data_IF_373250280546
#
_entry.id   IF_373250280546
#
_cell.length_a   1.000
_cell.length_b   1.000
_cell.length_c   1.000
_cell.angle_alpha   90.00
_cell.angle_beta   90.00
_cell.angle_gamma   90.00
#
_symmetry.space_group_name_H-M   'P 1'
#
loop_
_entity.id
_entity.type
_entity.pdbx_description
1 polymer ?
#
# COMPACT_ATOMS: atom_id res chain seq x y z
N UNK A 1 38.47 14.45 14.94
CA UNK A 1 36.93 14.76 13.75
C UNK A 1 36.37 13.53 13.91
N UNK A 2 35.36 13.48 14.25
CA UNK A 2 34.04 12.54 14.12
C UNK A 2 33.61 13.09 12.94
N UNK A 3 33.54 11.98 11.96
CA UNK A 3 33.19 11.94 10.48
C UNK A 3 31.70 12.12 10.94
N UNK A 4 30.93 13.36 10.41
CA UNK A 4 29.38 13.12 10.56
C UNK A 4 29.07 12.03 9.39
N UNK A 5 28.57 10.88 9.71
CA UNK A 5 28.05 9.95 9.39
C UNK A 5 26.98 10.41 8.35
N UNK A 6 26.99 10.89 7.18
CA UNK A 6 26.08 11.19 6.47
C UNK A 6 24.72 10.05 6.57
N UNK A 7 23.32 10.56 6.76
CA UNK A 7 22.92 9.59 7.59
C UNK A 7 21.77 9.70 6.09
N UNK A 8 21.98 8.30 5.52
CA UNK A 8 21.42 7.88 3.91
C UNK A 8 20.15 8.40 4.25
N UNK A 9 19.12 8.99 3.65
CA UNK A 9 17.94 9.61 3.22
C UNK A 9 17.02 7.80 3.34
N UNK A 10 16.69 7.33 4.41
CA UNK A 10 15.63 6.34 3.96
C UNK A 10 14.89 6.47 2.51
N UNK A 11 14.77 5.33 1.53
CA UNK A 11 13.48 5.79 0.51
C UNK A 11 12.24 5.36 1.39
N UNK A 12 11.77 6.28 0.61
CA UNK A 12 9.53 5.95 0.86
C UNK A 12 9.03 5.13 0.05
N UNK A 13 8.38 3.83 0.30
CA UNK A 13 7.82 3.21 -0.38
C UNK A 13 6.75 3.13 -0.42
N UNK A 14 5.73 3.58 -1.22
CA UNK A 14 4.38 2.77 -1.23
C UNK A 14 3.95 1.17 -1.21
N UNK A 15 2.75 1.01 -0.49
CA UNK A 15 2.47 -0.71 -0.68
C UNK A 15 1.03 -0.26 -0.89
N UNK A 16 0.40 -0.81 -2.06
CA UNK A 16 -0.94 -0.74 -2.14
C UNK A 16 -1.41 -2.23 -1.58
N UNK A 17 -2.86 -1.87 -0.91
CA UNK A 17 -3.55 -2.86 -0.15
C UNK A 17 -3.96 -4.35 -1.17
N UNK A 18 -4.27 -4.10 -2.70
CA UNK A 18 -4.69 -4.92 -3.23
C UNK A 18 -5.94 -5.37 -3.34
N UNK A 19 -6.68 -6.48 -3.41
CA UNK A 19 -7.43 -7.12 -3.48
C UNK A 19 -7.73 -7.49 -1.79
N UNK A 20 -8.69 -6.63 -1.28
CA UNK A 20 -9.21 -6.94 0.67
C UNK A 20 -9.68 -8.32 0.84
N UNK A 21 -10.42 -8.95 -0.11
CA UNK A 21 -10.70 -10.40 -0.23
C UNK A 21 -10.02 -11.57 -0.52
N UNK A 22 -8.42 -11.05 -1.06
CA UNK A 22 -7.05 -12.09 -1.39
C UNK A 22 -6.26 -11.97 -0.35
N UNK A 23 -5.06 -12.10 -0.87
CA UNK A 23 -4.27 -12.66 0.24
C UNK A 23 -2.99 -11.24 0.24
N UNK A 24 -3.66 -10.43 -0.54
CA UNK A 24 -2.45 -9.04 -0.24
C UNK A 24 -2.14 -8.40 1.24
N UNK A 25 -2.98 -8.31 2.08
CA UNK A 25 -2.63 -8.23 3.43
C UNK A 25 -1.61 -9.40 3.82
N UNK A 26 -2.28 -10.68 4.06
CA UNK A 26 -1.35 -11.19 4.53
C UNK A 26 -0.22 -11.48 4.15
N UNK A 27 0.33 -11.46 2.85
CA UNK A 27 1.79 -10.49 2.84
C UNK A 27 1.97 -9.88 3.25
N UNK A 28 1.40 -8.39 3.11
CA UNK A 28 1.51 -6.97 3.78
C UNK A 28 2.08 -7.44 5.23
N UNK A 29 1.61 -8.28 6.07
CA UNK A 29 1.77 -7.98 7.25
C UNK A 29 2.66 -9.38 7.76
N UNK A 30 3.13 -10.21 7.14
CA UNK A 30 3.82 -11.15 7.29
C UNK A 30 5.75 -10.65 6.66
N UNK A 31 5.53 -9.36 5.72
CA UNK A 31 6.76 -8.98 5.45
C UNK A 31 6.32 -7.92 6.43
N UNK A 32 5.69 -6.82 7.07
CA UNK A 32 6.20 -5.74 7.59
C UNK A 32 5.98 -5.86 9.42
N UNK A 33 5.92 -7.13 9.91
CA UNK A 33 6.36 -8.01 10.93
C UNK A 33 7.37 -8.30 11.45
N UNK A 34 8.43 -8.21 10.36
CA UNK A 34 10.19 -8.07 10.77
C UNK A 34 10.50 -6.35 10.78
N UNK A 35 11.25 -6.22 11.56
CA UNK A 35 11.76 -4.47 12.10
C UNK A 35 12.70 -4.21 11.28
N UNK A 36 13.46 -5.73 11.22
CA UNK A 36 14.52 -4.97 10.43
C UNK A 36 14.69 -4.76 8.92
N UNK A 37 13.25 -4.45 8.46
CA UNK A 37 13.00 -3.65 7.24
C UNK A 37 12.88 -2.41 7.52
N UNK A 38 12.31 -1.63 8.40
CA UNK A 38 12.89 -0.65 8.84
C UNK A 38 14.20 0.25 8.52
N UNK A 39 15.11 -0.37 8.64
CA UNK A 39 16.38 0.02 8.63
C UNK A 39 16.83 0.39 7.15
N UNK A 40 15.95 -0.31 6.43
CA UNK A 40 16.38 -0.25 4.62
C UNK A 40 15.16 0.85 3.92
N UNK A 41 14.07 0.78 4.46
CA UNK A 41 13.07 2.48 4.05
C UNK A 41 12.16 2.38 4.90
N UNK A 42 11.21 3.37 4.49
CA UNK A 42 9.74 3.57 5.47
C UNK A 42 8.89 3.25 4.43
N UNK A 43 7.85 2.38 4.80
CA UNK A 43 6.64 1.91 4.30
C UNK A 43 5.51 2.62 4.36
N UNK A 44 4.65 3.06 3.43
CA UNK A 44 3.29 3.76 3.63
C UNK A 44 2.30 2.59 2.56
N UNK A 45 1.44 2.09 3.68
CA UNK A 45 0.44 1.39 3.27
C UNK A 45 -0.80 2.31 2.57
N UNK A 46 -0.88 2.18 1.00
CA UNK A 46 -2.42 2.68 0.73
C UNK A 46 -3.27 1.34 0.80
N UNK A 47 -4.47 2.07 1.85
CA UNK A 47 -5.62 1.12 1.99
C UNK A 47 -6.64 1.26 2.54
N UNK A 48 -7.25 0.43 3.43
CA UNK A 48 -8.24 0.95 4.39
C UNK A 48 -7.68 0.35 5.74
N UNK A 49 -7.67 0.94 6.56
CA UNK A 49 -6.99 0.67 7.98
C UNK A 49 -7.72 -0.52 8.82
N UNK A 50 -9.31 -0.48 8.86
CA UNK A 50 -10.42 -1.03 9.29
C UNK A 50 -9.55 -2.83 8.63
N UNK A 51 -9.55 -2.55 7.58
CA UNK A 51 -9.33 -4.00 6.81
C UNK A 51 -8.03 -4.11 7.26
N UNK A 52 -7.22 -3.98 7.31
CA UNK A 52 -5.83 -3.70 8.00
C UNK A 52 -5.84 -4.56 9.25
N UNK A 53 -6.62 -4.13 10.51
CA UNK A 53 -6.80 -3.89 11.86
C UNK A 53 -7.62 -5.86 11.77
N UNK A 54 -8.44 -5.82 11.16
CA UNK A 54 -9.06 -6.93 10.97
C UNK A 54 -8.58 -8.22 10.09
N UNK A 55 -7.49 -8.03 9.39
CA UNK A 55 -6.80 -9.03 9.18
C UNK A 55 -5.29 -9.43 10.18
N UNK A 56 -4.95 -8.25 10.75
CA UNK A 56 -3.66 -7.93 12.35
C UNK A 56 -4.33 -9.21 13.00
N UNK A 57 -5.74 -9.25 13.50
CA UNK A 57 -6.71 -9.68 14.44
C UNK A 57 -6.50 -11.17 13.79
N UNK A 58 -6.96 -11.35 13.00
CA UNK A 58 -7.15 -12.96 11.88
C UNK A 58 -5.93 -13.72 11.85
N UNK A 59 -4.44 -13.02 11.97
CA UNK A 59 -3.48 -13.61 11.93
C UNK A 59 -2.34 -13.20 12.90
N UNK A 60 -3.12 -13.57 14.40
CA UNK A 60 -2.41 -13.14 15.66
C UNK A 60 -1.30 -12.14 15.51
N UNK A 61 -1.24 -10.87 15.46
CA UNK A 61 -0.47 -9.94 14.93
C UNK A 61 -0.85 -8.68 15.42
N UNK A 62 -2.07 -8.56 16.31
CA UNK A 62 -2.46 -7.27 17.07
C UNK A 62 -1.75 -6.37 17.68
N UNK A 63 -0.18 -7.11 18.03
CA UNK A 63 0.49 -5.84 18.96
C UNK A 63 1.60 -5.45 17.45
N UNK A 64 1.54 -5.59 16.41
CA UNK A 64 2.00 -4.65 15.39
C UNK A 64 1.33 -3.40 14.83
N UNK A 65 1.74 -2.35 15.27
CA UNK A 65 1.26 -0.58 15.60
C UNK A 65 1.66 -0.26 14.29
N UNK A 66 0.91 0.62 13.82
CA UNK A 66 1.04 1.39 12.78
C UNK A 66 0.47 3.02 12.83
N UNK A 67 1.03 4.15 12.22
CA UNK A 67 1.01 5.49 12.44
C UNK A 67 -0.46 5.42 11.03
N UNK A 68 -1.67 5.96 11.56
CA UNK A 68 -2.18 6.73 10.49
C UNK A 68 -2.17 8.02 10.08
N UNK A 69 -1.90 8.41 8.75
CA UNK A 69 -1.33 9.83 8.08
C UNK A 69 -2.22 10.25 7.25
N UNK A 70 -2.37 11.03 6.89
CA UNK A 70 -2.69 11.45 5.81
C UNK A 70 -2.48 12.13 4.36
N UNK A 71 -0.84 12.84 4.24
CA UNK A 71 0.11 12.67 3.29
C UNK A 71 1.38 11.76 3.33
N UNK A 72 1.70 11.68 1.95
CA UNK A 72 3.37 11.04 2.30
C UNK A 72 4.11 11.41 2.90
N UNK A 73 4.51 12.81 3.01
CA UNK A 73 5.21 13.59 3.42
C UNK A 73 5.15 13.64 5.43
N UNK A 74 4.24 13.36 5.73
CA UNK A 74 3.92 13.03 7.12
C UNK A 74 4.71 11.33 7.69
N UNK A 75 5.00 10.90 6.72
CA UNK A 75 5.71 9.35 7.01
C UNK A 75 6.88 9.61 7.81
N UNK A 76 6.65 8.46 8.85
CA UNK A 76 7.79 8.20 10.01
C UNK A 76 9.01 6.84 9.25
N UNK A 77 10.21 7.36 9.77
CA UNK A 77 10.79 6.07 9.75
C UNK A 77 10.78 5.18 11.35
N UNK A 78 11.35 3.70 10.74
CA UNK A 78 10.97 3.11 11.92
C UNK A 78 9.61 2.40 12.56
N UNK A 79 8.60 2.71 11.67
CA UNK A 79 7.51 2.34 11.83
C UNK A 79 6.16 1.90 10.53
N UNK A 80 5.37 1.14 10.66
CA UNK A 80 4.56 1.50 9.15
C UNK A 80 3.61 2.33 9.10
N UNK A 81 3.22 3.04 8.25
CA UNK A 81 2.98 4.50 7.97
C UNK A 81 1.38 3.50 7.26
N UNK A 82 0.19 4.52 7.07
CA UNK A 82 -0.53 3.64 6.51
C UNK A 82 -1.42 5.26 6.30
N UNK A 83 -1.93 5.28 4.56
CA UNK A 83 -3.16 6.30 4.42
C UNK A 83 -4.22 5.32 3.82
N UNK A 84 -5.78 5.68 4.50
CA UNK A 84 -6.72 5.32 4.49
C UNK A 84 -6.85 5.96 2.53
N UNK A 85 -7.69 5.26 1.75
CA UNK A 85 -8.10 5.81 0.05
C UNK A 85 -9.72 5.81 0.67
N UNK A 86 -10.14 5.10 1.83
CA UNK A 86 -11.56 5.91 2.47
C UNK A 86 -11.69 5.56 3.91
N UNK A 87 -12.61 6.54 4.65
CA UNK A 87 -13.12 6.46 5.82
C UNK A 87 -14.39 5.47 5.76
N UNK A 88 -14.72 4.99 4.77
CA UNK A 88 -15.91 4.24 5.14
C UNK A 88 -15.51 3.02 5.68
N UNK A 89 -16.57 1.97 5.91
CA UNK A 89 -16.66 0.16 6.49
C UNK A 89 -16.75 -0.13 5.15
N UNK A 90 -15.65 -0.73 4.56
CA UNK A 90 -15.61 -1.99 3.58
C UNK A 90 -16.37 -3.06 4.05
N UNK A 91 -17.30 -4.25 3.41
CA UNK A 91 -17.84 -5.34 3.91
C UNK A 91 -16.46 -6.33 3.18
N UNK A 92 -15.67 -7.39 4.07
CA UNK A 92 -14.58 -8.18 4.33
C UNK A 92 -15.39 -9.55 3.68
N UNK A 93 -15.20 -10.14 2.67
CA UNK A 93 -15.67 -11.50 1.94
C UNK A 93 -14.87 -12.32 1.69
N UNK A 94 -13.21 -12.72 2.57
CA UNK A 94 -12.23 -13.47 2.30
C UNK A 94 -12.66 -15.12 0.73
N UNK A 95 -11.35 -15.12 0.06
CA UNK A 95 -12.04 -15.75 -0.96
C UNK A 95 -13.24 -15.56 -1.98
N UNK A 96 -13.65 -13.76 -2.16
CA UNK A 96 -14.63 -14.02 -2.45
C UNK A 96 -14.54 -12.65 -3.37
N UNK A 97 -14.70 -12.62 -5.03
CA UNK A 97 -14.70 -11.40 -5.96
C UNK A 97 -15.63 -10.88 -5.59
N UNK A 98 -15.56 -9.77 -5.44
CA UNK A 98 -16.90 -8.31 -4.93
C UNK A 98 -16.17 -7.17 -5.82
N UNK A 99 -17.40 -6.48 -6.14
CA UNK A 99 -17.13 -5.02 -6.86
C UNK A 99 -16.54 -4.27 -5.62
N UNK A 100 -17.15 -4.06 -4.58
CA UNK A 100 -16.43 -3.83 -3.22
C UNK A 100 -15.12 -3.78 -3.33
N UNK A 101 -14.26 -5.03 -3.25
CA UNK A 101 -12.66 -5.28 -3.18
C UNK A 101 -12.48 -4.85 -4.52
N UNK A 102 -12.81 -5.03 -5.72
CA UNK A 102 -11.80 -4.32 -7.15
C UNK A 102 -12.12 -3.03 -6.71
N UNK A 103 -13.30 -2.01 -6.44
CA UNK A 103 -12.86 -0.72 -6.48
C UNK A 103 -12.21 -0.24 -5.07
N UNK A 104 -12.14 -0.83 -3.97
CA UNK A 104 -11.41 -0.79 -3.12
C UNK A 104 -10.10 -0.79 -3.43
N UNK A 105 -9.72 -1.80 -4.88
CA UNK A 105 -8.07 -2.24 -5.08
C UNK A 105 -7.73 -0.95 -5.99
N UNK A 106 -8.68 -0.41 -6.70
CA UNK A 106 -8.62 0.65 -8.04
C UNK A 106 -7.97 2.14 -7.06
N UNK A 107 -9.12 2.08 -5.70
CA UNK A 107 -8.65 3.68 -5.00
C UNK A 107 -7.45 3.46 -4.46
N UNK A 108 -6.94 2.57 -3.82
CA UNK A 108 -5.70 2.32 -3.07
C UNK A 108 -4.73 2.54 -4.04
N UNK A 109 -4.71 2.02 -5.33
CA UNK A 109 -3.67 1.96 -6.23
C UNK A 109 -3.43 3.90 -6.88
N UNK A 110 -5.00 4.13 -7.15
CA UNK A 110 -5.21 5.78 -7.77
C UNK A 110 -4.26 6.62 -7.31
N UNK A 111 -4.75 6.54 -5.42
CA UNK A 111 -4.11 6.97 -4.52
C UNK A 111 -2.08 6.69 -4.44
N UNK A 112 -1.93 5.69 -4.46
CA UNK A 112 -0.14 5.37 -4.84
C UNK A 112 0.38 5.82 -6.07
N UNK A 113 0.10 6.00 -6.57
CA UNK A 113 0.44 6.07 -8.10
C UNK A 113 0.65 7.90 -7.91
N UNK A 114 -0.76 8.82 -8.01
CA UNK A 114 -0.69 10.24 -7.71
C UNK A 114 0.55 10.39 -6.93
N UNK A 115 0.34 10.18 -5.60
CA UNK A 115 2.22 10.26 -4.92
C UNK A 115 2.99 9.67 -5.38
N UNK A 116 3.25 8.75 -6.47
CA UNK A 116 4.31 8.33 -7.07
C UNK A 116 4.71 9.02 -8.16
N UNK A 117 3.64 10.09 -8.58
CA UNK A 117 3.46 10.58 -9.56
C UNK A 117 4.53 12.32 -9.29
N UNK A 118 3.66 12.91 -7.90
CA UNK A 118 4.43 13.64 -7.41
C UNK A 118 5.65 13.79 -6.88
N UNK A 119 6.43 12.63 -6.80
CA UNK A 119 7.58 12.19 -6.30
C UNK A 119 7.27 12.28 -4.67
N UNK A 120 6.10 12.33 -4.10
CA UNK A 120 5.99 12.35 -2.59
C UNK A 120 6.31 10.42 -1.96
N UNK A 121 6.73 9.45 -3.25
CA UNK A 121 7.10 8.32 -2.60
C UNK A 121 8.05 8.01 -3.62
N UNK A 122 8.97 7.83 -3.01
CA UNK A 122 10.24 7.15 -3.84
C UNK A 122 9.76 6.41 -4.95
N UNK A 123 9.00 5.13 -4.58
CA UNK A 123 8.73 3.58 -5.26
C UNK A 123 7.57 2.99 -4.58
N UNK A 124 7.03 2.30 -6.01
CA UNK A 124 5.53 1.16 -5.24
C UNK A 124 6.00 0.09 -5.93
N UNK A 125 4.68 -0.53 -4.75
CA UNK A 125 4.70 -2.03 -4.57
C UNK A 125 3.45 -2.37 -4.72
N UNK A 126 3.09 -3.39 -5.47
CA UNK A 126 1.60 -3.36 -5.50
C UNK A 126 1.11 -4.89 -5.18
N UNK A 127 0.22 -5.08 -4.18
CA UNK A 127 -0.07 -6.38 -3.74
C UNK A 127 -0.86 -6.66 -5.01
N UNK A 128 -1.13 -8.07 -4.56
CA UNK A 128 -2.10 -8.82 -6.05
C UNK A 128 -3.82 -8.07 -6.22
N UNK A 129 -3.88 -8.38 -7.35
CA UNK A 129 -5.39 -7.77 -7.18
C UNK A 129 -6.46 -9.00 -8.41
N UNK A 130 -7.65 -9.05 -8.04
CA UNK A 130 -8.26 -9.99 -9.26
C UNK A 130 -8.60 -8.59 -10.33
N UNK A 131 -8.08 -9.50 -11.11
CA UNK A 131 -8.23 -9.13 -12.28
C UNK A 131 -9.29 -8.38 -13.13
N UNK A 132 -10.68 -9.21 -13.02
CA UNK A 132 -11.66 -9.11 -13.14
C UNK A 132 -12.51 -8.23 -12.39
N UNK A 133 -12.63 -7.97 -11.47
CA UNK A 133 -13.49 -7.07 -10.34
C UNK A 133 -12.82 -5.73 -10.17
N UNK A 134 -11.79 -5.45 -10.47
CA UNK A 134 -10.68 -4.12 -10.46
C UNK A 134 -11.35 -3.50 -11.76
N UNK A 135 -11.72 -4.13 -12.99
CA UNK A 135 -12.45 -3.67 -14.13
C UNK A 135 -14.07 -2.64 -13.89
N UNK A 136 -13.65 -1.65 -14.43
CA UNK A 136 -14.73 -0.56 -14.17
C UNK A 136 -14.13 0.89 -15.31
N UNK A 137 -15.33 1.86 -15.62
CA UNK A 137 -15.36 2.40 -16.53
C UNK A 137 -13.95 3.48 -16.05
N UNK A 138 -13.59 3.88 -14.73
CA UNK A 138 -12.00 4.22 -14.85
C UNK A 138 -10.81 3.09 -15.21
N UNK A 139 -10.86 2.10 -14.86
CA UNK A 139 -10.09 1.46 -14.89
C UNK A 139 -10.06 0.22 -16.18
N UNK A 140 -9.72 0.65 -16.86
CA UNK A 140 -9.78 -0.42 -18.86
C UNK A 140 -8.05 -0.97 -18.62
N UNK A 141 -7.19 -1.45 -18.27
CA UNK A 141 -6.02 -1.74 -18.14
C UNK A 141 -6.15 -3.34 -17.61
N UNK A 142 -5.26 -3.82 -18.91
CA UNK A 142 -5.22 -5.44 -18.37
C UNK A 142 -4.10 -5.71 -17.04
N UNK A 143 -3.35 -4.64 -16.30
CA UNK A 143 -2.64 -5.21 -15.55
C UNK A 143 -2.46 -3.80 -14.74
N UNK A 144 -1.92 -3.84 -13.80
CA UNK A 144 -1.67 -2.38 -12.78
C UNK A 144 -0.45 -1.44 -13.15
N UNK A 145 0.62 -2.95 -13.71
CA UNK A 145 1.73 -1.74 -14.52
C UNK A 145 1.34 -1.09 -15.84
N UNK A 146 0.28 -1.62 -16.99
CA UNK A 146 -0.21 -0.90 -18.08
C UNK A 146 -0.91 0.83 -17.11
N UNK A 147 -1.44 0.36 -15.67
CA UNK A 147 -2.36 1.38 -14.98
C UNK A 147 -1.25 2.45 -14.58
N UNK A 148 0.01 2.04 -14.26
CA UNK A 148 0.76 3.17 -13.48
C UNK A 148 1.80 3.87 -14.71
N UNK A 149 2.09 2.89 -15.92
CA UNK A 149 2.63 3.35 -16.87
C UNK A 149 2.30 4.76 -17.73
N UNK A 150 1.06 4.56 -17.81
CA UNK A 150 0.08 5.70 -18.55
C UNK A 150 0.13 7.02 -17.47
N UNK A 151 0.03 7.11 -16.43
CA UNK A 151 0.64 8.11 -15.44
C UNK A 151 1.97 8.45 -15.26
N UNK A 152 2.72 7.66 -15.41
CA UNK A 152 4.36 7.30 -15.12
C UNK A 152 5.06 6.94 -16.36
N UNK A 153 5.59 7.32 -17.20
CA UNK A 153 5.98 6.75 -18.53
C UNK A 153 7.30 6.56 -18.73
N UNK A 154 8.39 7.29 -18.14
CA UNK A 154 9.52 6.88 -17.30
C UNK A 154 9.37 6.26 -16.21
N UNK A 155 8.74 5.88 -15.76
CA UNK A 155 9.34 4.68 -14.59
C UNK A 155 9.51 2.88 -15.29
N UNK A 156 10.25 2.61 -15.24
CA UNK A 156 11.10 1.40 -15.98
C UNK A 156 10.82 0.52 -14.34
N UNK A 157 9.76 -0.31 -14.95
CA UNK A 157 9.36 -1.41 -13.44
C UNK A 157 10.85 -2.29 -13.30
#
# INVERSE_FOLDING_TARGET
MLTQKDSKKLPVIGITQGDINGIGYEVILKTLCDNRIFDSFIPIVYGQSKVFSYYKKNFNMEELSYALIREARQAQPGRINFINHTDNELKIEPGISTEIAGKASFEALKLAVEDLYKNNIDALVTAPVNKNNIQSEQFKFSSQKKYINSFCPELTP
#
